data_IF_956853911790
#
_entry.id   IF_956853911790
#
_cell.length_a   1.000
_cell.length_b   1.000
_cell.length_c   1.000
_cell.angle_alpha   90.00
_cell.angle_beta   90.00
_cell.angle_gamma   90.00
#
_symmetry.space_group_name_H-M   'P 1'
#
loop_
_entity.id
_entity.type
_entity.pdbx_description
1 polymer ?
#
# COMPACT_ATOMS: atom_id res chain seq x y z
N UNK A 1 -7.12 3.39 -19.12
CA UNK A 1 -5.84 3.62 -18.68
C UNK A 1 -4.57 3.39 -19.98
N UNK A 2 -5.65 3.86 -21.09
CA UNK A 2 -5.26 3.37 -22.24
C UNK A 2 -3.54 3.88 -22.61
N UNK A 3 -3.09 4.87 -22.25
CA UNK A 3 -1.46 5.10 -22.17
C UNK A 3 -0.65 4.56 -21.03
N UNK A 4 -1.14 3.98 -20.26
CA UNK A 4 0.03 3.18 -19.41
C UNK A 4 0.87 2.19 -19.70
N UNK A 5 1.84 2.23 -19.36
CA UNK A 5 3.05 1.45 -20.43
C UNK A 5 2.70 -0.17 -20.36
N UNK A 6 2.51 -0.44 -21.19
CA UNK A 6 1.99 -2.21 -21.81
C UNK A 6 2.60 -3.26 -20.94
N UNK A 7 4.07 -2.56 -20.73
CA UNK A 7 4.63 -3.88 -19.78
C UNK A 7 4.36 -4.46 -18.28
N UNK A 8 3.37 -2.85 -18.40
CA UNK A 8 3.11 -3.31 -16.33
C UNK A 8 1.93 -4.22 -15.74
N UNK A 9 1.25 -4.44 -17.27
CA UNK A 9 0.19 -5.38 -17.51
C UNK A 9 0.46 -6.94 -17.65
N UNK A 10 1.65 -7.02 -17.95
CA UNK A 10 2.32 -8.09 -17.98
C UNK A 10 3.67 -8.40 -16.55
N UNK A 11 3.72 -7.82 -15.28
CA UNK A 11 4.47 -7.71 -14.97
C UNK A 11 4.05 -8.05 -13.37
N UNK A 12 4.38 -8.85 -12.65
CA UNK A 12 3.99 -9.35 -11.45
C UNK A 12 4.74 -8.01 -10.66
N UNK A 13 3.81 -6.43 -10.04
CA UNK A 13 4.02 -5.89 -8.67
C UNK A 13 3.97 -6.52 -7.42
N UNK A 14 4.81 -6.13 -6.92
CA UNK A 14 4.55 -6.43 -5.36
C UNK A 14 5.29 -5.27 -4.71
N UNK A 15 4.64 -4.55 -3.42
CA UNK A 15 4.48 -3.46 -3.08
C UNK A 15 4.59 -4.12 -1.61
N UNK A 16 6.16 -3.34 -0.98
CA UNK A 16 6.30 -3.67 0.25
C UNK A 16 5.39 -3.04 0.81
N UNK A 17 4.46 -3.24 1.94
CA UNK A 17 4.02 -2.32 3.39
C UNK A 17 3.82 -3.15 4.30
N UNK A 18 3.99 -2.88 5.40
CA UNK A 18 4.15 -2.97 6.68
C UNK A 18 3.10 -2.40 7.55
N UNK A 19 2.50 -1.19 7.16
CA UNK A 19 0.96 -0.72 7.68
C UNK A 19 -0.10 -1.12 7.17
N UNK A 20 -1.46 -1.47 8.04
CA UNK A 20 -2.62 -1.56 7.58
C UNK A 20 -3.28 -0.37 7.50
N UNK A 21 -3.16 0.59 7.77
CA UNK A 21 -3.80 1.88 7.29
C UNK A 21 -4.57 2.04 6.34
N UNK A 22 -6.15 2.43 5.92
CA UNK A 22 -7.20 2.30 4.94
C UNK A 22 -6.33 3.66 4.28
N UNK A 23 -6.92 4.10 2.62
CA UNK A 23 -6.72 5.07 2.15
C UNK A 23 -7.37 6.59 3.10
N UNK A 24 -8.55 6.07 3.79
CA UNK A 24 -9.57 7.22 4.17
C UNK A 24 -9.44 7.05 5.50
N UNK A 25 -10.65 8.23 6.32
CA UNK A 25 -11.16 8.39 7.71
C UNK A 25 -10.18 8.00 8.79
N UNK A 26 -10.14 8.11 9.91
CA UNK A 26 -9.44 8.71 11.38
C UNK A 26 -8.14 7.61 11.40
N UNK A 27 -8.34 6.33 10.77
CA UNK A 27 -7.35 5.47 11.07
C UNK A 27 -6.36 5.59 9.77
N UNK A 28 -6.86 6.45 8.77
CA UNK A 28 -6.67 6.58 7.14
C UNK A 28 -5.14 7.26 6.87
N UNK A 29 -4.81 7.40 5.61
CA UNK A 29 -3.57 8.20 5.39
C UNK A 29 -3.04 9.29 5.91
N UNK A 30 -3.93 10.29 6.01
CA UNK A 30 -4.28 11.64 6.17
C UNK A 30 -4.31 11.92 7.76
N UNK A 31 -5.09 11.16 8.37
CA UNK A 31 -4.88 11.29 10.11
C UNK A 31 -4.15 10.95 10.99
N UNK A 32 -3.20 9.60 10.19
CA UNK A 32 -1.80 8.71 10.53
C UNK A 32 -0.88 9.35 10.58
N UNK A 33 -0.51 9.80 9.00
CA UNK A 33 0.87 10.03 8.22
C UNK A 33 0.80 12.04 8.14
N UNK A 34 -0.24 12.14 8.04
CA UNK A 34 -0.28 13.41 7.50
C UNK A 34 0.61 14.62 8.93
N UNK A 35 0.19 14.26 10.17
CA UNK A 35 0.74 15.22 11.15
C UNK A 35 2.47 15.37 11.09
N UNK A 36 3.17 13.82 11.03
CA UNK A 36 4.17 13.42 10.86
C UNK A 36 5.12 14.28 9.84
N UNK A 37 4.11 14.62 8.79
CA UNK A 37 4.71 15.20 7.40
C UNK A 37 4.27 16.92 7.46
N UNK A 38 4.01 17.57 8.80
CA UNK A 38 3.94 18.80 8.69
C UNK A 38 2.16 19.03 8.43
N UNK A 39 1.32 18.24 8.30
CA UNK A 39 -0.02 18.61 8.16
C UNK A 39 -1.03 19.34 9.37
N UNK A 40 -1.62 20.64 9.11
CA UNK A 40 -2.46 21.01 10.14
C UNK A 40 -3.27 20.28 10.45
N UNK A 41 -4.22 20.26 11.76
CA UNK A 41 -5.72 19.66 11.16
C UNK A 41 -6.58 19.71 10.42
N UNK A 42 -6.71 20.98 10.03
CA UNK A 42 -7.18 21.59 8.94
C UNK A 42 -6.80 21.16 6.93
N UNK A 43 -5.13 20.82 7.15
CA UNK A 43 -4.72 20.49 6.28
C UNK A 43 -5.63 18.57 6.15
N UNK A 44 -5.25 17.88 7.44
CA UNK A 44 -5.49 16.58 7.79
C UNK A 44 -7.02 16.46 7.11
N UNK A 45 -8.24 17.03 7.65
CA UNK A 45 -9.59 17.17 6.58
C UNK A 45 -9.49 17.46 5.09
N UNK A 46 -8.65 18.09 4.65
CA UNK A 46 -8.54 18.78 2.94
C UNK A 46 -8.13 17.16 2.65
N UNK A 47 -7.27 16.96 3.48
CA UNK A 47 -6.75 15.52 2.28
C UNK A 47 -7.47 14.39 2.62
N UNK A 48 -8.15 14.16 3.59
CA UNK A 48 -8.95 13.23 3.85
C UNK A 48 -9.87 12.89 2.89
N UNK A 49 -10.72 14.25 2.74
CA UNK A 49 -11.57 14.42 1.29
C UNK A 49 -10.94 14.44 0.19
N UNK A 50 -9.71 14.59 -0.08
CA UNK A 50 -9.32 14.87 -1.35
C UNK A 50 -9.15 13.30 -1.89
N UNK A 51 -8.02 12.23 -0.61
CA UNK A 51 -8.59 11.10 -1.25
C UNK A 51 -9.85 10.21 -1.27
N UNK A 52 -10.89 10.20 -0.43
CA UNK A 52 -12.01 10.04 -0.69
C UNK A 52 -12.49 10.51 -2.02
N UNK A 53 -12.16 11.46 -2.56
CA UNK A 53 -12.69 11.60 -3.88
C UNK A 53 -11.79 10.87 -4.40
N UNK A 54 -11.16 10.72 -4.77
CA UNK A 54 -10.09 10.17 -5.34
C UNK A 54 -10.72 7.96 -5.97
N UNK A 55 -10.33 7.86 -4.51
CA UNK A 55 -10.78 6.39 -4.41
C UNK A 55 -12.48 5.79 -5.08
N UNK A 56 -13.28 7.03 -4.46
CA UNK A 56 -14.49 7.01 -5.74
C UNK A 56 -14.62 7.09 -6.62
N UNK A 57 -13.69 8.35 -7.30
CA UNK A 57 -13.29 7.93 -8.88
C UNK A 57 -12.60 6.88 -9.06
N UNK A 58 -11.69 6.59 -8.66
CA UNK A 58 -11.16 5.00 -8.57
C UNK A 58 -12.49 3.70 -8.84
N UNK A 59 -13.22 3.81 -7.76
CA UNK A 59 -13.97 2.76 -8.29
C UNK A 59 -15.14 3.17 -8.83
N UNK A 60 -15.42 4.43 -9.77
CA UNK A 60 -16.45 4.45 -10.56
C UNK A 60 -16.07 4.36 -12.34
N UNK A 61 -14.67 4.91 -12.39
CA UNK A 61 -14.04 4.48 -13.50
C UNK A 61 -13.11 3.27 -13.76
N UNK A 62 -12.91 2.36 -12.76
CA UNK A 62 -12.30 1.25 -12.78
C UNK A 62 -12.93 0.45 -12.37
N UNK A 63 -13.67 0.04 -11.29
CA UNK A 63 -14.47 -0.73 -10.57
C UNK A 63 -13.54 -1.42 -9.60
N UNK A 64 -13.12 -1.05 -9.15
CA UNK A 64 -11.98 -1.20 -8.07
C UNK A 64 -12.04 -0.33 -6.86
N UNK A 65 -11.96 -1.18 -5.74
CA UNK A 65 -12.45 -0.68 -4.42
C UNK A 65 -11.13 -0.71 -3.46
N UNK A 66 -10.58 0.57 -3.51
CA UNK A 66 -8.85 0.47 -2.82
C UNK A 66 -9.55 1.20 -1.17
N UNK A 67 -10.44 2.12 -1.21
CA UNK A 67 -10.75 3.25 0.20
C UNK A 67 -10.14 2.05 1.64
N UNK A 68 -11.32 1.13 1.72
CA UNK A 68 -10.80 0.75 3.04
C UNK A 68 -9.37 -1.47 3.12
N UNK A 69 -8.98 -1.04 1.61
CA UNK A 69 -7.97 -1.70 1.36
C UNK A 69 -6.93 -1.68 2.65
N UNK A 70 -6.57 -2.86 3.52
CA UNK A 70 -5.37 -3.14 4.13
C UNK A 70 -4.40 -2.22 3.09
N UNK A 71 -3.43 -1.64 4.33
CA UNK A 71 -2.31 -0.64 3.89
C UNK A 71 -2.46 0.12 2.23
N UNK A 72 -3.99 0.69 1.78
CA UNK A 72 -4.39 1.59 0.93
C UNK A 72 -3.84 3.05 1.18
N UNK A 73 -3.39 3.52 2.31
CA UNK A 73 -3.25 4.58 2.96
C UNK A 73 -1.79 4.36 2.95
N UNK A 74 -0.97 3.43 2.58
CA UNK A 74 0.62 3.43 2.65
C UNK A 74 0.98 5.01 1.89
N UNK A 75 2.02 5.29 2.25
CA UNK A 75 3.10 6.43 1.89
C UNK A 75 1.89 7.52 1.33
N UNK A 76 1.30 7.24 1.87
CA UNK A 76 -0.27 8.76 1.61
C UNK A 76 -1.20 8.31 0.77
N UNK A 77 -1.21 7.45 0.58
CA UNK A 77 -2.33 6.57 -0.59
C UNK A 77 -1.57 6.53 -1.90
N UNK A 78 -0.25 6.06 -1.88
CA UNK A 78 0.36 5.34 -2.70
C UNK A 78 0.20 3.85 -2.73
N UNK A 79 -0.49 3.52 -1.70
CA UNK A 79 -0.88 1.92 -1.45
C UNK A 79 -1.94 1.70 -2.44
N UNK A 80 -2.68 2.34 -2.17
CA UNK A 80 -3.61 2.35 -2.99
C UNK A 80 -3.71 2.84 -4.52
N UNK A 81 -3.11 3.44 -4.96
CA UNK A 81 -2.37 3.92 -5.94
C UNK A 81 -1.72 2.82 -6.76
N UNK A 82 -0.69 1.91 -6.21
CA UNK A 82 -0.30 0.89 -6.39
C UNK A 82 -1.65 0.03 -7.30
N UNK A 83 -2.66 -0.54 -5.58
CA UNK A 83 -3.25 -1.51 -6.14
C UNK A 83 -4.21 -1.60 -7.35
N UNK A 84 -4.90 0.13 -7.39
CA UNK A 84 -5.97 -0.02 -8.40
C UNK A 84 -5.29 0.75 -9.93
N UNK A 85 -3.86 1.02 -10.05
CA UNK A 85 -3.54 1.64 -11.56
C UNK A 85 -2.10 0.72 -11.76
N UNK A 86 -1.57 -0.21 -11.00
CA UNK A 86 -0.64 -0.94 -11.33
C UNK A 86 -0.80 -2.47 -11.11
N UNK A 87 -2.29 -3.25 -10.47
CA UNK A 87 -2.44 -4.33 -9.93
C UNK A 87 -1.77 -4.85 -9.02
N UNK A 88 -0.78 -3.80 -8.53
CA UNK A 88 0.02 -4.58 -7.48
C UNK A 88 -0.65 -5.49 -6.29
N UNK A 89 0.33 -6.54 -5.88
CA UNK A 89 -0.34 -7.02 -4.43
C UNK A 89 0.69 -6.27 -3.06
N UNK A 90 -0.30 -5.91 -1.98
CA UNK A 90 0.66 -5.64 -0.97
C UNK A 90 1.00 -6.26 0.18
N UNK A 91 2.06 -6.83 0.13
CA UNK A 91 2.76 -7.64 1.26
C UNK A 91 3.49 -7.00 2.21
N UNK A 92 4.04 -7.35 3.35
CA UNK A 92 5.04 -7.37 4.23
C UNK A 92 6.36 -7.34 3.99
N UNK A 93 6.74 -6.31 4.09
CA UNK A 93 8.60 -6.28 3.89
C UNK A 93 8.94 -7.92 4.36
N UNK A 94 8.98 -8.01 5.24
CA UNK A 94 9.50 -9.06 5.66
C UNK A 94 9.34 -10.39 5.01
N UNK A 95 7.97 -10.80 4.56
CA UNK A 95 7.97 -11.80 3.81
C UNK A 95 8.17 -11.50 2.40
N UNK A 96 7.99 -10.40 1.78
CA UNK A 96 9.05 -10.21 0.66
C UNK A 96 10.46 -10.97 0.87
N UNK A 97 11.52 -10.33 1.86
CA UNK A 97 12.59 -10.74 2.15
C UNK A 97 13.09 -11.73 2.05
N UNK A 98 12.16 -12.86 3.00
CA UNK A 98 11.62 -13.93 3.39
C UNK A 98 12.01 -15.46 2.56
N UNK A 99 10.84 -14.82 1.63
CA UNK A 99 10.52 -15.60 0.28
C UNK A 99 11.65 -15.44 -0.98
N UNK A 100 11.93 -14.38 -0.82
CA UNK A 100 13.39 -13.61 -2.17
C UNK A 100 14.87 -14.51 -1.45
N UNK A 101 14.74 -14.86 0.07
CA UNK A 101 16.09 -15.00 0.27
C UNK A 101 16.06 -16.51 0.21
N UNK A 102 15.04 -16.96 0.02
CA UNK A 102 14.78 -18.24 0.09
C UNK A 102 14.87 -19.10 1.82
N UNK A 103 14.80 -17.94 2.53
CA UNK A 103 14.86 -18.50 4.18
C UNK A 103 14.32 -19.31 4.86
N UNK A 104 13.16 -19.52 4.25
CA UNK A 104 12.43 -21.11 4.87
C UNK A 104 12.94 -22.68 4.71
N UNK A 105 13.84 -22.22 3.12
CA UNK A 105 14.44 -23.49 3.00
C UNK A 105 16.52 -23.57 4.16
N UNK A 106 16.61 -22.59 3.43
CA UNK A 106 18.12 -22.33 4.33
C UNK A 106 17.86 -22.46 6.25
N UNK A 107 16.71 -22.35 6.84
CA UNK A 107 16.21 -22.87 8.25
C UNK A 107 16.28 -24.50 8.42
N UNK A 108 15.93 -25.15 6.94
CA UNK A 108 15.57 -26.37 7.19
C UNK A 108 16.97 -26.79 7.52
N UNK A 109 17.43 -27.63 8.70
CA UNK A 109 18.79 -28.27 9.35
C UNK A 109 19.82 -27.11 10.14
N UNK A 110 19.37 -26.15 10.19
CA UNK A 110 20.06 -24.81 11.49
C UNK A 110 19.58 -25.13 12.76
N UNK A 111 21.09 -25.62 13.13
CA UNK A 111 21.21 -25.97 14.66
C UNK A 111 20.91 -24.78 15.16
N UNK A 112 20.98 -23.52 14.91
CA UNK A 112 20.76 -22.68 15.77
C UNK A 112 20.60 -21.51 14.41
N UNK A 113 19.65 -20.47 15.00
CA UNK A 113 19.10 -19.34 14.86
C UNK A 113 19.46 -17.98 15.83
N UNK A 114 20.25 -16.77 15.25
CA UNK A 114 20.55 -15.83 15.71
C UNK A 114 19.97 -14.62 15.01
N UNK A 115 19.11 -13.69 15.05
CA UNK A 115 18.50 -12.33 14.92
C UNK A 115 17.87 -11.68 15.61
N UNK A 116 17.89 -10.17 15.50
CA UNK A 116 17.67 -8.91 15.95
C UNK A 116 17.34 -7.96 14.95
#
# INVERSE_FOLDING_TARGET
>A
LSRLDPRLAKTKIIAASDVQNPLTGKTGASYIFGPQKGATAKMVEELDAGLKNLAEAIRRNLGIDVENQPGAGAAGGMGAACMAFLGAELRSGIDILLDATAFKNKLQGAGLVITG
#
